data_IF_684948131658
#
_entry.id   IF_684948131658
#
_cell.length_a   1.000
_cell.length_b   1.000
_cell.length_c   1.000
_cell.angle_alpha   90.00
_cell.angle_beta   90.00
_cell.angle_gamma   90.00
#
_symmetry.space_group_name_H-M   'P 1'
#
loop_
_entity.id
_entity.type
_entity.pdbx_description
1 polymer ?
#
# COMPACT_ATOMS: atom_id res chain seq x y z
N UNK A 1 -25.36 -3.09 12.17
CA UNK A 1 -23.97 -3.36 11.30
C UNK A 1 -24.40 -2.94 10.06
N UNK A 2 -23.95 -1.65 9.16
CA UNK A 2 -24.63 -1.51 7.81
C UNK A 2 -23.50 -1.72 6.88
N UNK A 3 -22.53 -2.26 7.31
CA UNK A 3 -21.79 -2.86 6.40
C UNK A 3 -20.62 -3.53 6.98
N UNK A 4 -19.84 -4.61 6.77
CA UNK A 4 -18.83 -5.61 7.46
C UNK A 4 -18.01 -6.30 6.51
N UNK A 5 -16.64 -5.72 5.94
CA UNK A 5 -16.21 -6.52 5.64
C UNK A 5 -14.95 -8.01 5.90
N UNK A 6 -14.49 -8.74 5.21
CA UNK A 6 -13.79 -9.81 5.59
C UNK A 6 -12.68 -10.11 4.65
N UNK A 7 -11.34 -9.76 4.58
CA UNK A 7 -10.00 -9.88 3.70
C UNK A 7 -9.08 -10.82 4.14
N UNK A 8 -8.84 -11.40 3.15
CA UNK A 8 -7.00 -12.31 3.24
C UNK A 8 -6.04 -11.43 3.59
N UNK A 9 -5.35 -11.87 3.58
CA UNK A 9 -3.96 -10.87 4.30
C UNK A 9 -3.70 -9.99 3.11
N UNK A 10 -3.51 -10.36 1.46
CA UNK A 10 -3.37 -9.70 0.73
C UNK A 10 -4.29 -8.72 0.35
N UNK A 11 -5.62 -8.64 1.02
CA UNK A 11 -6.91 -7.72 0.48
C UNK A 11 -7.80 -8.13 -0.06
N UNK A 12 -7.99 -9.50 -0.27
CA UNK A 12 -9.30 -10.26 -0.80
C UNK A 12 -10.39 -10.55 -0.48
N UNK A 13 -11.49 -10.13 -1.13
CA UNK A 13 -12.51 -10.49 -0.11
C UNK A 13 -12.88 -11.90 -0.11
N UNK A 14 -12.95 -12.36 1.35
CA UNK A 14 -13.65 -13.65 1.92
C UNK A 14 -14.79 -13.26 1.79
N UNK A 15 -15.61 -12.31 2.38
CA UNK A 15 -17.04 -12.16 2.66
C UNK A 15 -17.20 -10.67 3.38
N UNK A 16 -18.39 -10.17 2.72
CA UNK A 16 -19.07 -8.59 2.73
C UNK A 16 -20.03 -8.77 2.88
N UNK A 17 -20.48 -7.95 3.87
CA UNK A 17 -22.33 -7.26 3.62
C UNK A 17 -22.34 -5.85 3.81
N UNK A 18 -22.64 -5.15 2.75
CA UNK A 18 -22.71 -4.30 2.21
C UNK A 18 -23.78 -3.41 1.98
N UNK A 19 -24.48 -2.30 3.36
CA UNK A 19 -25.54 -1.88 3.05
C UNK A 19 -25.98 -0.58 2.10
N UNK A 20 -24.41 0.24 2.16
CA UNK A 20 -24.30 1.55 1.13
C UNK A 20 -22.72 1.15 0.53
N UNK A 21 -22.69 1.62 -0.44
CA UNK A 21 -21.13 1.61 -0.92
C UNK A 21 -20.35 2.33 -0.17
N UNK A 22 -19.29 1.78 -0.31
CA UNK A 22 -17.99 2.04 0.39
C UNK A 22 -16.76 2.15 -0.66
N UNK A 23 -16.43 2.81 -0.92
CA UNK A 23 -15.11 2.90 -1.79
C UNK A 23 -14.23 2.84 -1.15
N UNK A 24 -14.07 2.92 0.39
CA UNK A 24 -12.79 2.69 1.10
C UNK A 24 -12.62 1.52 2.02
N UNK A 25 -12.34 0.54 1.48
CA UNK A 25 -12.11 -1.37 1.78
C UNK A 25 -10.47 -1.30 2.22
N UNK A 26 -9.86 -1.91 1.65
CA UNK A 26 -8.61 -2.82 1.96
C UNK A 26 -7.90 -1.36 1.91
N UNK A 27 -7.10 -1.25 3.42
CA UNK A 27 -6.42 -0.23 3.42
C UNK A 27 -7.74 1.30 3.54
N UNK A 28 -8.23 1.09 3.25
CA UNK A 28 -9.17 2.27 3.11
C UNK A 28 -8.78 3.52 3.84
N UNK A 29 -8.62 2.86 5.09
CA UNK A 29 -8.12 4.01 6.47
C UNK A 29 -7.47 4.86 6.00
N UNK A 30 -6.47 4.56 5.19
CA UNK A 30 -5.06 5.72 4.68
C UNK A 30 -5.71 6.16 3.08
N UNK A 31 -6.93 5.90 3.06
CA UNK A 31 -7.36 6.74 1.69
C UNK A 31 -7.13 6.02 0.90
N UNK A 32 -7.31 4.54 0.57
CA UNK A 32 -6.83 3.78 -0.44
C UNK A 32 -8.26 3.74 -1.02
N UNK A 33 -8.78 3.40 -2.18
CA UNK A 33 -10.36 3.16 -2.96
C UNK A 33 -10.09 2.13 -4.03
N UNK A 34 -11.44 0.70 -3.79
CA UNK A 34 -11.66 0.40 -4.51
C UNK A 34 -12.27 1.06 -5.76
N UNK A 35 -11.47 1.00 -7.39
CA UNK A 35 -12.22 1.78 -8.23
C UNK A 35 -13.26 0.45 -8.64
N UNK A 36 -13.67 0.87 -10.02
CA UNK A 36 -15.16 0.10 -11.17
C UNK A 36 -14.73 -1.19 -11.52
N UNK A 37 -12.98 -1.24 -11.22
CA UNK A 37 -12.73 -2.41 -12.21
C UNK A 37 -12.42 -3.68 -11.31
N UNK A 38 -12.47 -3.42 -9.75
CA UNK A 38 -12.05 -4.15 -8.57
C UNK A 38 -10.46 -4.05 -8.37
N UNK A 39 -10.03 -2.73 -8.79
CA UNK A 39 -8.46 -2.48 -8.31
C UNK A 39 -8.58 -1.22 -7.20
N UNK A 40 -7.55 -1.83 -6.22
CA UNK A 40 -7.46 -0.90 -5.39
C UNK A 40 -6.54 0.34 -5.58
N UNK A 41 -6.70 1.94 -5.55
CA UNK A 41 -5.72 2.53 -6.25
C UNK A 41 -5.53 3.12 -5.04
N UNK A 42 -3.71 3.06 -5.15
CA UNK A 42 -2.66 2.98 -3.73
C UNK A 42 -2.48 4.42 -4.54
N UNK A 43 -2.47 5.08 -5.03
CA UNK A 43 -2.17 6.69 -5.70
C UNK A 43 -1.38 6.45 -6.53
N UNK A 44 -0.08 6.08 -6.63
CA UNK A 44 0.75 5.88 -7.38
C UNK A 44 0.96 4.56 -8.32
N UNK A 45 0.06 3.68 -7.59
CA UNK A 45 -0.38 2.17 -8.21
C UNK A 45 -1.57 1.88 -8.16
N UNK A 46 -2.44 1.03 -9.20
CA UNK A 46 -2.98 -0.03 -8.81
C UNK A 46 -2.95 -0.92 -8.32
N UNK A 47 -3.40 -1.18 -7.08
CA UNK A 47 -3.06 -3.14 -6.46
C UNK A 47 -4.00 -3.69 -7.10
N UNK A 48 -3.88 -5.22 -7.37
CA UNK A 48 -4.72 -6.48 -7.48
C UNK A 48 -4.80 -7.24 -6.31
N UNK A 49 -5.94 -7.21 -5.56
CA UNK A 49 -5.80 -8.11 -4.39
C UNK A 49 -6.23 -9.57 -5.09
N UNK A 50 -6.40 -10.20 -5.91
CA UNK A 50 -6.74 -11.51 -6.61
C UNK A 50 -5.40 -12.23 -6.68
N UNK A 51 -4.91 -11.25 -6.97
CA UNK A 51 -2.93 -11.74 -7.44
C UNK A 51 -1.99 -11.44 -6.16
N UNK A 52 -2.35 -10.09 -5.47
CA UNK A 52 -1.66 -9.61 -4.29
C UNK A 52 -0.53 -9.06 -4.82
N UNK A 53 -0.16 -8.50 -5.47
CA UNK A 53 0.70 -7.70 -6.40
C UNK A 53 0.05 -6.31 -7.07
N UNK A 54 1.18 -5.23 -7.45
CA UNK A 54 0.64 -4.25 -7.83
C UNK A 54 0.98 -4.38 -9.51
N UNK A 55 0.10 -4.13 -10.38
CA UNK A 55 -0.75 -4.36 -11.79
C UNK A 55 0.65 -3.12 -12.79
N UNK A 56 1.68 -2.40 -12.05
CA UNK A 56 2.49 -1.09 -12.61
C UNK A 56 4.11 -1.26 -11.86
N UNK A 57 5.00 -1.52 -12.75
CA UNK A 57 6.26 -1.66 -11.48
C UNK A 57 6.60 -0.31 -10.96
N UNK A 58 7.02 -0.26 -9.80
CA UNK A 58 6.96 1.13 -8.68
C UNK A 58 7.86 1.93 -9.34
N UNK A 59 6.93 2.86 -9.82
CA UNK A 59 7.59 4.39 -10.10
C UNK A 59 9.06 4.91 -9.47
N UNK A 60 9.17 4.69 -8.37
CA UNK A 60 10.89 4.76 -7.87
C UNK A 60 11.87 3.58 -8.09
N UNK A 61 11.49 2.71 -8.39
CA UNK A 61 12.06 1.82 -8.93
C UNK A 61 12.90 1.11 -7.54
N UNK A 62 14.18 0.61 -7.45
CA UNK A 62 15.12 0.07 -6.68
C UNK A 62 15.69 0.65 -5.28
N UNK A 63 14.81 2.07 -5.58
CA UNK A 63 14.79 2.95 -4.43
C UNK A 63 14.07 2.40 -3.26
N UNK A 64 13.03 2.10 -3.86
CA UNK A 64 12.29 1.18 -2.99
C UNK A 64 12.68 -0.28 -1.70
N UNK A 65 13.94 -0.22 -1.90
CA UNK A 65 14.67 -1.62 -0.86
C UNK A 65 13.84 -3.03 -1.73
N UNK A 66 13.23 -2.91 -3.17
CA UNK A 66 12.80 -4.65 -3.45
C UNK A 66 13.61 -4.55 -5.02
N UNK A 67 13.83 -5.46 -5.25
CA UNK A 67 14.43 -6.27 -6.47
C UNK A 67 12.81 -6.52 -7.20
N UNK A 68 11.93 -6.79 -6.38
CA UNK A 68 10.60 -6.75 -7.27
C UNK A 68 9.48 -5.74 -7.52
N UNK A 69 9.99 -5.16 -8.52
CA UNK A 69 8.83 -3.59 -8.70
C UNK A 69 7.62 -3.96 -8.47
N UNK A 70 6.69 -5.48 -8.54
CA UNK A 70 5.49 -5.24 -8.23
C UNK A 70 4.88 -5.79 -7.10
N UNK A 71 5.54 -6.01 -6.23
CA UNK A 71 5.76 -6.60 -5.28
C UNK A 71 5.09 -5.99 -3.75
N UNK A 72 3.45 -6.09 -3.51
CA UNK A 72 3.03 -5.74 -2.59
C UNK A 72 3.70 -5.87 -0.95
N UNK A 73 4.69 -4.84 -0.24
CA UNK A 73 4.72 -4.53 0.96
C UNK A 73 5.82 -6.01 1.52
N UNK A 74 6.31 -6.19 0.64
CA UNK A 74 7.65 -7.47 1.07
C UNK A 74 6.61 -8.81 1.15
N UNK A 75 5.91 -9.12 0.66
CA UNK A 75 4.86 -10.40 1.21
C UNK A 75 4.73 -10.49 2.19
N UNK A 76 4.54 -9.92 3.12
CA UNK A 76 4.46 -9.79 4.52
C UNK A 76 3.37 -8.45 4.72
N UNK A 77 1.77 -8.66 4.35
CA UNK A 77 0.97 -7.80 4.38
C UNK A 77 0.10 -7.45 5.80
N UNK A 78 0.70 -8.62 6.88
CA UNK A 78 -0.26 -8.66 7.88
C UNK A 78 0.77 -7.81 9.12
N UNK A 79 2.03 -7.17 8.50
CA UNK A 79 2.99 -6.57 9.69
C UNK A 79 3.05 -4.78 8.69
N UNK A 80 2.62 -5.20 7.48
CA UNK A 80 2.99 -3.78 6.74
C UNK A 80 1.80 -3.68 5.44
N UNK A 81 1.55 -1.93 5.15
CA UNK A 81 0.65 -1.63 4.11
C UNK A 81 1.40 -0.61 3.57
N UNK A 82 0.96 -0.47 2.12
CA UNK A 82 1.65 0.72 1.58
C UNK A 82 0.47 1.64 0.69
N UNK A 83 0.22 2.52 1.55
CA UNK A 83 -0.89 3.37 1.27
C UNK A 83 -0.82 4.25 -0.05
N UNK A 84 0.86 4.09 -0.34
CA UNK A 84 1.14 5.56 -0.97
C UNK A 84 1.46 4.63 -2.49
N UNK A 85 1.25 3.21 -2.90
CA UNK A 85 1.87 2.55 -3.91
C UNK A 85 3.32 2.90 -3.97
N UNK A 86 4.35 2.73 -3.49
CA UNK A 86 5.50 3.32 -3.29
C UNK A 86 6.21 2.82 -1.82
N UNK A 87 5.86 2.62 -1.21
CA UNK A 87 6.84 1.89 -0.11
C UNK A 87 6.15 1.50 0.89
N UNK A 88 5.64 0.39 1.81
CA UNK A 88 5.53 -0.13 3.14
C UNK A 88 5.76 0.57 3.83
N UNK A 89 4.38 0.79 5.03
CA UNK A 89 4.27 1.24 6.38
C UNK A 89 4.37 0.73 7.26
N UNK A 90 4.89 0.59 8.65
CA UNK A 90 3.75 -0.07 9.80
C UNK A 90 2.66 0.40 10.22
N UNK A 91 1.50 -0.03 10.18
CA UNK A 91 0.36 0.41 10.47
C UNK A 91 0.36 1.14 12.03
N UNK A 92 -0.28 1.88 12.25
CA UNK A 92 -0.43 2.83 13.78
C UNK A 92 -0.70 1.36 14.55
N UNK A 93 -1.38 0.64 14.62
CA UNK A 93 -1.64 -0.41 15.33
C UNK A 93 -0.82 -1.32 15.70
N UNK A 94 0.64 -1.68 14.88
CA UNK A 94 1.80 -2.06 15.12
C UNK A 94 2.87 -1.37 15.63
N UNK A 95 2.87 -0.23 15.52
CA UNK A 95 4.16 0.37 15.54
C UNK A 95 4.57 0.43 17.05
N UNK A 96 4.14 0.35 17.92
CA UNK A 96 4.47 0.26 19.70
C UNK A 96 5.24 -1.55 19.76
N UNK A 97 4.91 -2.70 18.44
CA UNK A 97 5.65 -3.78 18.85
C UNK A 97 6.99 -4.36 17.86
N UNK A 98 6.86 -3.34 17.25
CA UNK A 98 8.46 -3.18 16.18
C UNK A 98 9.40 -2.11 16.16
N UNK A 99 9.66 -1.35 17.45
CA UNK A 99 10.38 -0.01 17.42
C UNK A 99 11.43 0.39 16.77
N UNK A 100 12.03 -0.85 16.55
CA UNK A 100 13.25 -1.14 15.83
C UNK A 100 13.72 -1.66 14.61
N UNK A 101 12.29 -1.46 13.55
CA UNK A 101 12.05 -2.00 11.95
C UNK A 101 12.61 -1.00 11.29
N UNK A 102 13.87 -1.24 11.26
CA UNK A 102 14.84 -0.38 10.42
C UNK A 102 14.54 -0.57 8.89
N UNK A 103 14.08 -1.66 8.36
CA UNK A 103 13.55 -1.77 6.65
C UNK A 103 12.67 -0.72 6.18
N UNK A 104 12.04 0.30 6.92
CA UNK A 104 11.69 0.77 6.56
C UNK A 104 11.71 2.62 6.88
N UNK A 105 12.84 2.66 8.08
CA UNK A 105 13.68 3.62 8.53
C UNK A 105 14.42 3.81 7.89
N UNK A 106 15.42 3.47 6.81
CA UNK A 106 16.43 3.54 6.73
C UNK A 106 16.78 4.39 5.44
N UNK A 107 15.61 4.85 4.50
CA UNK A 107 15.74 5.46 3.15
C UNK A 107 15.81 6.91 4.13
N UNK A 108 16.52 7.03 4.88
CA UNK A 108 17.51 8.41 4.94
C UNK A 108 18.79 8.81 4.76
N UNK A 109 19.82 7.76 4.16
CA UNK A 109 20.95 8.05 3.83
C UNK A 109 21.06 8.94 2.04
N UNK A 110 21.60 8.86 1.04
CA UNK A 110 22.11 9.69 0.34
C UNK A 110 20.69 9.21 -0.56
N UNK A 111 20.73 7.92 -0.87
CA UNK A 111 19.52 7.19 -1.59
C UNK A 111 17.83 7.89 -1.09
N UNK A 112 17.89 8.45 0.78
CA UNK A 112 16.80 9.00 0.70
C UNK A 112 16.44 9.97 0.25
N UNK A 113 17.32 11.04 0.29
CA UNK A 113 16.91 12.26 -0.88
C UNK A 113 16.73 12.10 -2.22
N UNK A 114 16.95 11.24 -2.91
CA UNK A 114 16.62 10.97 -3.85
C UNK A 114 15.13 10.51 -3.96
N UNK A 115 14.75 9.05 -3.09
CA UNK A 115 13.55 8.89 -2.64
C UNK A 115 12.49 9.91 -2.41
N UNK A 116 13.01 10.81 -1.49
CA UNK A 116 11.82 11.54 -1.14
C UNK A 116 11.95 12.64 -2.47
N UNK A 117 12.95 13.49 -3.26
CA UNK A 117 12.34 14.07 -4.05
C UNK A 117 11.24 12.98 -5.59
N UNK A 118 11.66 12.21 -5.71
CA UNK A 118 10.47 11.10 -6.19
C UNK A 118 9.07 10.93 -5.86
N UNK A 119 9.37 10.45 -4.70
CA UNK A 119 7.59 10.30 -3.65
C UNK A 119 7.53 12.00 -4.44
N UNK A 120 7.52 12.97 -4.03
CA UNK A 120 7.28 14.50 -4.19
C UNK A 120 6.56 14.85 -5.50
N UNK A 121 7.52 14.13 -6.37
CA UNK A 121 7.18 14.44 -7.99
C UNK A 121 5.57 13.50 -8.03
N UNK A 122 5.49 12.47 -7.73
CA UNK A 122 4.36 12.11 -8.11
C UNK A 122 3.77 12.36 -6.98
N UNK A 123 3.46 12.77 -6.07
CA UNK A 123 2.27 13.27 -5.48
C UNK A 123 1.68 14.65 -5.75
N UNK A 124 2.81 15.31 -6.68
CA UNK A 124 2.65 16.32 -7.43
C UNK A 124 1.65 16.56 -8.83
N UNK A 125 2.17 15.22 -9.48
CA UNK A 125 1.89 14.92 -11.12
C UNK A 125 0.64 14.64 -11.41
N UNK A 126 -0.36 13.86 -10.36
CA UNK A 126 -1.15 12.72 -10.08
C UNK A 126 -2.70 13.11 -10.07
N UNK A 127 -2.84 15.02 -10.60
CA UNK A 127 -3.97 15.73 -10.57
C UNK A 127 -4.55 16.16 -11.73
#
# INVERSE_FOLDING_TARGET
MVNSYFYDPFGDDISETEGITNPFEFVGQYGVAEEANGLDFMRARFYDSDTGRFISPDPIGLLGNDLNLYRYVQNSPNNYIDPEGLFGIIPDSLKTNYPNDFRYRDLRGEQGQEYVEKKRTYRFTTL
#
